data_IF_379723845776
#
_entry.id   IF_379723845776
#
_cell.length_a   1.000
_cell.length_b   1.000
_cell.length_c   1.000
_cell.angle_alpha   90.00
_cell.angle_beta   90.00
_cell.angle_gamma   90.00
#
_symmetry.space_group_name_H-M   'P 1'
#
loop_
_entity.id
_entity.type
_entity.pdbx_description
1 polymer ?
#
# COMPACT_ATOMS: atom_id res chain seq x y z
N UNK A 1 17.87 -4.17 24.43
CA UNK A 1 17.20 -3.69 23.38
C UNK A 1 16.82 -2.38 23.26
N UNK A 2 17.22 -1.24 22.49
CA UNK A 2 16.72 0.16 22.75
C UNK A 2 15.26 -0.21 22.28
N UNK A 3 14.18 0.72 22.15
CA UNK A 3 12.97 1.11 21.82
C UNK A 3 12.71 1.01 20.14
N UNK A 4 11.97 1.11 19.75
CA UNK A 4 11.53 1.11 17.75
C UNK A 4 12.21 2.62 17.37
N UNK A 5 11.96 3.47 18.80
CA UNK A 5 12.13 4.86 18.59
C UNK A 5 13.64 5.26 18.26
N UNK A 6 14.59 4.60 19.76
CA UNK A 6 15.73 4.54 19.14
C UNK A 6 16.56 4.32 18.29
N UNK A 7 16.17 3.08 17.36
CA UNK A 7 16.44 2.61 16.70
C UNK A 7 16.27 3.44 15.26
N UNK A 8 15.05 4.25 14.80
CA UNK A 8 14.98 5.04 14.21
C UNK A 8 15.42 6.61 14.32
N UNK A 9 15.80 6.82 15.10
CA UNK A 9 16.34 8.07 15.65
C UNK A 9 18.05 8.24 15.58
N UNK A 10 18.72 6.49 15.59
CA UNK A 10 19.82 6.29 15.67
C UNK A 10 19.77 6.49 13.42
N UNK A 11 19.27 6.09 13.05
CA UNK A 11 19.37 6.24 11.24
C UNK A 11 19.33 7.29 10.82
N UNK A 12 18.80 8.22 11.29
CA UNK A 12 18.55 9.54 11.11
C UNK A 12 19.57 10.55 11.99
N UNK A 13 20.19 9.97 13.22
CA UNK A 13 21.59 10.88 13.05
C UNK A 13 22.53 10.26 12.72
N UNK A 14 22.59 9.60 11.63
CA UNK A 14 23.33 9.03 11.04
C UNK A 14 23.90 9.83 9.59
N UNK A 15 22.54 10.43 9.24
CA UNK A 15 21.87 11.37 8.26
C UNK A 15 21.58 10.54 6.86
N UNK A 16 20.73 9.13 7.30
CA UNK A 16 20.12 8.38 6.11
C UNK A 16 18.95 9.25 6.22
N UNK A 17 18.21 8.63 5.14
CA UNK A 17 16.71 8.66 5.08
C UNK A 17 15.88 7.74 4.99
N UNK A 18 15.12 7.87 5.82
CA UNK A 18 13.91 6.67 6.51
C UNK A 18 13.16 7.12 5.70
N UNK A 19 12.43 5.72 5.44
CA UNK A 19 11.49 5.29 4.48
C UNK A 19 10.54 4.91 4.93
N UNK A 20 9.15 4.94 5.48
CA UNK A 20 7.52 5.09 6.26
C UNK A 20 6.93 4.27 5.41
N UNK A 21 6.20 3.34 5.64
CA UNK A 21 5.30 2.40 4.91
C UNK A 21 4.02 3.56 4.60
N UNK A 22 3.90 5.01 5.23
CA UNK A 22 3.05 6.05 5.10
C UNK A 22 3.17 7.57 5.18
N UNK A 23 2.68 8.04 4.48
CA UNK A 23 3.19 9.56 4.96
C UNK A 23 3.02 10.10 6.46
N UNK A 24 1.89 9.55 7.30
CA UNK A 24 1.40 9.91 8.65
C UNK A 24 2.68 9.00 9.55
N UNK A 25 3.26 8.35 9.28
CA UNK A 25 4.16 7.89 9.78
C UNK A 25 5.33 8.48 9.64
N UNK A 26 5.78 8.93 8.22
CA UNK A 26 7.23 9.76 7.96
C UNK A 26 6.81 11.15 8.66
N UNK A 27 5.26 11.63 8.77
CA UNK A 27 5.45 12.96 9.58
C UNK A 27 5.77 12.57 11.17
N UNK A 28 5.14 11.43 11.88
CA UNK A 28 4.83 11.13 13.01
C UNK A 28 6.80 11.08 13.89
N UNK A 29 7.47 10.32 13.17
CA UNK A 29 8.72 10.09 13.48
C UNK A 29 9.73 11.35 13.12
N UNK A 30 9.31 12.48 12.13
CA UNK A 30 9.96 13.33 11.83
C UNK A 30 9.45 14.50 13.27
N UNK A 31 8.14 14.36 13.11
CA UNK A 31 7.84 15.69 14.56
C UNK A 31 8.20 14.75 15.99
N UNK A 32 8.79 13.19 15.95
CA UNK A 32 9.03 12.93 17.43
C UNK A 32 10.67 13.07 17.17
N UNK A 33 11.15 13.27 16.71
CA UNK A 33 12.54 13.44 16.65
C UNK A 33 13.05 14.61 16.58
N UNK A 34 12.38 15.82 16.11
CA UNK A 34 12.04 17.23 16.55
C UNK A 34 12.30 17.29 17.98
N UNK A 35 11.48 16.76 18.28
CA UNK A 35 11.24 16.89 19.89
C UNK A 35 11.97 16.28 20.74
N UNK A 36 12.25 15.15 20.69
CA UNK A 36 13.24 14.39 21.49
C UNK A 36 14.54 13.80 20.84
N UNK A 37 14.77 13.87 19.57
CA UNK A 37 15.95 13.29 18.96
C UNK A 37 17.21 14.06 19.63
N UNK A 38 18.50 13.33 19.18
CA UNK A 38 19.64 13.95 19.94
C UNK A 38 19.81 15.34 19.66
N UNK A 39 19.98 15.45 18.31
CA UNK A 39 20.03 16.89 17.88
C UNK A 39 19.20 18.07 17.80
N UNK A 40 17.63 16.94 18.08
CA UNK A 40 16.38 17.90 17.79
C UNK A 40 16.27 19.23 16.82
N UNK A 41 16.68 18.83 15.54
CA UNK A 41 16.83 19.31 14.46
C UNK A 41 17.20 18.43 13.54
N UNK A 42 16.29 18.31 11.94
CA UNK A 42 16.20 17.15 11.40
C UNK A 42 15.45 17.61 9.84
N UNK A 43 16.15 17.59 8.69
CA UNK A 43 15.38 17.54 7.28
C UNK A 43 14.29 16.83 7.44
N UNK A 44 13.16 17.52 7.07
CA UNK A 44 12.37 17.14 6.37
C UNK A 44 12.30 15.73 5.14
N UNK A 45 13.50 16.16 4.33
CA UNK A 45 13.97 15.52 3.72
C UNK A 45 14.54 13.66 3.72
N UNK A 46 14.65 13.45 5.46
CA UNK A 46 15.08 12.68 5.83
C UNK A 46 14.14 11.93 6.17
N UNK A 47 13.05 11.65 6.25
CA UNK A 47 12.09 11.16 6.29
C UNK A 47 11.22 11.10 5.14
N UNK A 48 10.36 10.17 4.15
CA UNK A 48 10.06 10.23 3.29
C UNK A 48 9.30 8.79 3.18
N UNK A 49 7.58 8.78 2.51
CA UNK A 49 6.56 7.54 2.27
C UNK A 49 7.25 6.34 1.12
N UNK A 50 7.05 5.26 1.86
CA UNK A 50 7.35 4.22 0.75
C UNK A 50 6.74 4.77 -0.51
N UNK A 51 5.50 5.03 -0.61
CA UNK A 51 4.89 5.36 -2.14
C UNK A 51 5.63 6.17 -3.03
N UNK A 52 6.50 7.31 -2.28
CA UNK A 52 7.50 8.26 -3.03
C UNK A 52 8.86 7.41 -3.18
N UNK A 53 9.34 7.06 -1.77
CA UNK A 53 10.22 6.01 -2.36
C UNK A 53 10.42 5.25 -3.32
N UNK A 54 9.17 4.47 -3.67
CA UNK A 54 9.26 3.21 -4.64
C UNK A 54 9.20 4.04 -6.09
N UNK A 55 8.60 5.29 -5.92
CA UNK A 55 8.67 5.77 -7.29
C UNK A 55 9.91 6.25 -8.14
N UNK A 56 10.94 6.68 -7.06
CA UNK A 56 12.20 6.68 -7.59
C UNK A 56 12.89 5.33 -8.15
N UNK A 57 12.29 4.26 -7.79
CA UNK A 57 12.98 3.18 -8.87
C UNK A 57 12.03 2.70 -10.17
N UNK A 58 10.89 3.68 -10.49
CA UNK A 58 10.05 2.96 -11.47
C UNK A 58 11.11 3.88 -12.78
N UNK A 59 11.32 3.61 -14.16
CA UNK A 59 11.27 3.65 -15.50
C UNK A 59 10.72 5.55 -15.68
N UNK A 60 11.53 6.23 -16.31
CA UNK A 60 11.28 7.42 -16.72
C UNK A 60 10.61 7.12 -18.24
N UNK A 61 9.49 7.69 -18.19
CA UNK A 61 8.58 7.72 -19.43
C UNK A 61 8.49 9.34 -19.77
N UNK A 62 9.37 9.70 -20.12
CA UNK A 62 9.60 11.46 -20.54
C UNK A 62 8.54 11.95 -21.65
N UNK A 63 9.17 10.81 -23.02
CA UNK A 63 8.39 11.14 -23.88
C UNK A 63 6.30 10.28 -24.35
N UNK A 64 5.97 9.59 -23.05
CA UNK A 64 5.11 8.76 -23.33
C UNK A 64 4.01 8.97 -22.10
N UNK A 65 2.73 9.31 -22.34
CA UNK A 65 1.32 8.94 -21.57
C UNK A 65 1.43 7.73 -20.73
N UNK A 66 0.93 7.64 -19.68
CA UNK A 66 0.37 6.85 -19.04
C UNK A 66 -0.87 6.30 -19.10
N UNK A 67 -1.17 4.69 -19.67
CA UNK A 67 -2.24 3.79 -20.58
C UNK A 67 -3.25 4.24 -18.80
N UNK A 68 -4.56 4.54 -18.68
CA UNK A 68 -5.21 4.91 -17.63
C UNK A 68 -6.65 3.79 -17.82
N UNK A 69 -7.85 3.61 -17.03
CA UNK A 69 -8.74 2.71 -17.43
C UNK A 69 -9.48 3.23 -18.50
N UNK A 70 -9.67 4.27 -18.62
CA UNK A 70 -10.45 4.68 -19.90
C UNK A 70 -9.59 4.15 -21.50
N UNK A 71 -8.23 4.35 -21.26
CA UNK A 71 -7.63 3.92 -22.59
C UNK A 71 -7.62 2.69 -22.31
N UNK A 72 -7.50 1.82 -21.39
CA UNK A 72 -7.41 0.49 -21.76
C UNK A 72 -8.84 -0.19 -21.47
N UNK A 73 -10.06 0.54 -21.56
CA UNK A 73 -11.08 0.18 -21.98
C UNK A 73 -11.65 0.45 -23.98
N UNK A 74 -11.22 1.83 -23.96
CA UNK A 74 -10.91 2.28 -25.86
C UNK A 74 -10.34 1.00 -26.31
N UNK A 75 -9.07 0.45 -26.10
CA UNK A 75 -8.18 -0.44 -25.98
C UNK A 75 -9.26 -1.77 -26.98
N UNK A 76 -9.50 -2.40 -25.48
CA UNK A 76 -10.29 -3.65 -25.48
C UNK A 76 -11.40 -3.63 -26.03
N UNK A 77 -12.42 -2.05 -26.29
CA UNK A 77 -13.13 -2.66 -27.37
C UNK A 77 -13.00 -2.20 -28.79
N UNK A 78 -12.08 -1.41 -28.71
CA UNK A 78 -11.15 -1.61 -30.35
C UNK A 78 -10.84 -2.64 -30.77
N UNK A 79 -10.13 -3.75 -30.15
CA UNK A 79 -9.45 -5.17 -29.99
C UNK A 79 -10.88 -5.88 -30.42
N UNK A 80 -12.07 -6.21 -29.67
CA UNK A 80 -12.85 -6.77 -29.67
C UNK A 80 -13.17 -6.87 -31.94
N UNK A 81 -12.88 -5.76 -32.37
CA UNK A 81 -13.61 -5.34 -33.86
C UNK A 81 -12.44 -6.03 -34.97
N UNK A 82 -11.04 -6.35 -34.38
CA UNK A 82 -10.36 -6.88 -35.10
C UNK A 82 -10.32 -8.08 -35.37
N UNK A 83 -9.38 -8.55 -36.49
CA UNK A 83 -9.92 -10.20 -36.74
C UNK A 83 -8.94 -11.05 -36.22
N UNK A 84 -8.04 -10.47 -35.21
CA UNK A 84 -7.08 -11.45 -34.22
C UNK A 84 -7.66 -11.29 -32.80
N UNK A 85 -9.08 -10.64 -32.80
CA UNK A 85 -9.95 -11.38 -31.74
C UNK A 85 -10.84 -12.47 -31.93
N UNK A 86 -10.88 -12.69 -33.57
CA UNK A 86 -11.76 -13.62 -33.80
C UNK A 86 -10.96 -14.92 -33.48
N UNK A 87 -9.65 -15.05 -33.42
CA UNK A 87 -9.03 -16.21 -33.56
C UNK A 87 -8.43 -16.52 -32.49
N UNK A 88 -8.89 -15.95 -31.01
CA UNK A 88 -8.78 -16.29 -29.80
C UNK A 88 -9.29 -17.79 -29.63
N UNK A 89 -8.60 -18.56 -28.81
CA UNK A 89 -9.14 -20.10 -28.71
C UNK A 89 -10.00 -20.33 -27.25
N UNK A 90 -8.96 -19.84 -26.49
CA UNK A 90 -9.81 -20.18 -25.04
C UNK A 90 -10.61 -18.85 -24.61
N UNK A 91 -10.29 -17.71 -25.15
CA UNK A 91 -11.72 -16.69 -24.95
C UNK A 91 -13.01 -16.93 -25.95
N UNK A 92 -12.64 -17.43 -27.23
CA UNK A 92 -13.43 -17.76 -28.37
C UNK A 92 -14.62 -19.27 -27.80
N UNK A 93 -14.16 -20.05 -27.12
CA UNK A 93 -14.96 -20.76 -26.18
C UNK A 93 -16.14 -20.27 -25.53
N UNK A 94 -15.45 -19.17 -24.90
CA UNK A 94 -16.93 -18.19 -24.16
C UNK A 94 -17.80 -17.45 -24.80
N UNK A 95 -17.06 -17.28 -25.99
CA UNK A 95 -17.59 -16.42 -26.98
C UNK A 95 -19.03 -16.28 -27.71
N UNK A 96 -19.90 -18.06 -27.61
CA UNK A 96 -20.88 -18.84 -27.46
C UNK A 96 -21.73 -18.62 -26.54
N UNK A 97 -21.09 -18.04 -25.33
CA UNK A 97 -22.26 -17.43 -24.04
C UNK A 97 -21.77 -16.03 -23.81
N UNK A 98 -20.61 -15.28 -23.91
CA UNK A 98 -20.78 -13.73 -23.75
C UNK A 98 -20.84 -13.19 -25.15
N UNK A 99 -21.86 -12.25 -25.04
CA UNK A 99 -22.09 -11.09 -25.97
C UNK A 99 -20.36 -10.25 -25.94
N UNK A 100 -20.10 -9.58 -26.83
CA UNK A 100 -18.74 -8.70 -27.76
C UNK A 100 -18.38 -8.19 -26.15
N UNK A 101 -19.15 -7.25 -25.52
CA UNK A 101 -19.34 -6.60 -24.40
C UNK A 101 -18.41 -7.50 -22.87
N UNK A 102 -18.99 -8.50 -23.08
CA UNK A 102 -17.75 -9.52 -22.18
C UNK A 102 -16.83 -9.86 -22.21
N UNK A 103 -16.51 -9.93 -23.31
CA UNK A 103 -15.01 -10.01 -23.73
C UNK A 103 -13.66 -8.35 -23.68
N UNK A 104 -15.15 -7.58 -23.95
CA UNK A 104 -14.20 -6.08 -24.11
C UNK A 104 -13.86 -5.65 -22.48
N UNK A 105 -14.63 -6.30 -21.25
CA UNK A 105 -14.49 -6.38 -19.89
C UNK A 105 -13.42 -6.72 -19.51
N UNK A 106 -13.62 -8.32 -19.68
CA UNK A 106 -12.28 -9.20 -19.32
C UNK A 106 -10.75 -8.80 -20.02
N UNK A 107 -10.69 -8.47 -21.22
CA UNK A 107 -9.60 -8.33 -21.61
C UNK A 107 -9.08 -6.78 -20.96
N UNK A 108 -9.82 -5.78 -20.95
CA UNK A 108 -9.81 -4.22 -20.51
C UNK A 108 -9.04 -4.46 -18.76
N UNK A 109 -9.80 -5.78 -18.02
CA UNK A 109 -9.62 -5.98 -16.85
C UNK A 109 -8.11 -6.66 -16.21
N UNK A 110 -7.55 -7.05 -17.39
CA UNK A 110 -6.67 -8.12 -18.00
C UNK A 110 -5.01 -7.22 -18.01
N UNK A 111 -5.57 -6.54 -18.68
CA UNK A 111 -4.28 -6.27 -19.11
C UNK A 111 -3.34 -5.14 -18.08
N UNK A 112 -3.69 -4.88 -17.45
CA UNK A 112 -2.55 -4.59 -16.58
C UNK A 112 -1.99 -5.33 -15.45
N UNK A 113 -2.35 -6.75 -15.93
CA UNK A 113 -1.53 -7.97 -15.33
C UNK A 113 -0.57 -8.33 -15.99
N UNK A 114 -0.69 -7.96 -17.53
CA UNK A 114 -0.09 -8.93 -18.80
C UNK A 114 1.55 -9.07 -18.46
N UNK A 115 1.95 -8.25 -17.52
CA UNK A 115 3.80 -8.14 -17.43
C UNK A 115 4.57 -9.19 -17.52
N UNK A 116 3.75 -10.39 -16.79
CA UNK A 116 4.40 -11.79 -16.82
C UNK A 116 3.30 -12.95 -17.60
N UNK A 117 2.71 -12.32 -18.73
CA UNK A 117 1.82 -13.07 -19.51
C UNK A 117 2.31 -14.37 -19.37
N UNK A 118 3.56 -14.39 -19.52
CA UNK A 118 4.31 -15.85 -19.89
C UNK A 118 4.14 -16.98 -19.28
N UNK A 119 4.01 -16.07 -17.66
CA UNK A 119 4.45 -17.08 -16.32
C UNK A 119 3.13 -17.63 -15.73
N UNK A 120 2.14 -16.44 -15.93
CA UNK A 120 1.13 -16.68 -15.34
C UNK A 120 -0.20 -17.75 -16.53
N UNK A 121 -0.20 -17.38 -17.33
CA UNK A 121 -1.25 -18.44 -18.46
C UNK A 121 -1.11 -20.08 -18.60
N UNK A 122 -1.89 -20.41 -18.02
CA UNK A 122 -1.47 -22.27 -18.18
C UNK A 122 -2.19 -22.90 -19.52
N UNK A 123 -1.93 -23.32 -20.52
CA UNK A 123 -2.09 -24.15 -21.17
C UNK A 123 -2.40 -23.11 -22.72
N UNK A 124 -4.06 -23.33 -23.20
CA UNK A 124 -3.83 -22.93 -24.62
C UNK A 124 -4.34 -21.33 -24.22
N UNK A 125 -5.01 -21.34 -22.85
CA UNK A 125 -4.75 -19.34 -22.67
C UNK A 125 -3.75 -18.54 -22.70
N UNK A 126 -2.23 -19.80 -22.27
CA UNK A 126 -1.38 -18.65 -22.70
C UNK A 126 -1.12 -18.05 -24.45
N UNK A 127 -1.44 -18.86 -25.58
CA UNK A 127 -1.55 -18.12 -26.70
C UNK A 127 -2.28 -16.98 -26.87
N UNK A 128 -3.68 -17.32 -26.24
CA UNK A 128 -4.47 -16.10 -26.38
C UNK A 128 -3.97 -14.86 -25.81
N UNK A 129 -3.34 -15.29 -24.27
CA UNK A 129 -3.23 -13.83 -23.81
C UNK A 129 -2.39 -13.09 -24.07
N UNK A 130 -1.18 -13.88 -25.18
CA UNK A 130 0.03 -13.21 -25.10
C UNK A 130 -0.07 -12.86 -26.79
N UNK A 131 -1.08 -13.42 -27.74
CA UNK A 131 -1.86 -12.54 -28.53
C UNK A 131 -2.87 -10.93 -28.62
N UNK A 132 -3.52 -11.14 -27.10
CA UNK A 132 -3.72 -9.70 -27.13
C UNK A 132 -2.64 -8.71 -25.79
N UNK A 133 -1.86 -9.03 -25.39
CA UNK A 133 -0.49 -8.20 -25.17
C UNK A 133 -0.16 -7.83 -25.97
N UNK A 134 0.65 -8.59 -27.17
CA UNK A 134 0.87 -7.92 -28.32
C UNK A 134 0.40 -7.00 -29.08
N UNK A 135 -1.15 -7.34 -29.63
CA UNK A 135 -1.67 -6.12 -29.88
C UNK A 135 -1.82 -5.08 -29.19
N UNK A 136 -2.06 -5.14 -27.63
CA UNK A 136 -1.80 -3.91 -26.41
C UNK A 136 -0.89 -3.43 -26.68
N UNK A 137 0.56 -3.86 -26.66
CA UNK A 137 1.70 -3.06 -26.68
C UNK A 137 1.38 -2.31 -28.69
N UNK A 138 1.27 -2.66 -28.93
CA UNK A 138 1.15 -2.18 -30.87
C UNK A 138 0.45 -0.80 -30.83
N UNK A 139 -0.36 -1.01 -29.75
CA UNK A 139 -1.44 0.20 -29.36
C UNK A 139 -0.89 1.21 -29.00
N UNK A 140 -0.17 0.63 -27.78
CA UNK A 140 0.47 1.81 -26.69
C UNK A 140 1.43 2.08 -27.67
N UNK A 141 2.44 1.76 -28.42
CA UNK A 141 3.69 2.06 -29.21
C UNK A 141 2.94 3.20 -30.13
N UNK A 142 1.94 3.06 -30.68
CA UNK A 142 1.55 3.80 -32.24
C UNK A 142 0.91 4.95 -31.29
N UNK A 143 0.53 4.99 -30.37
CA UNK A 143 -0.13 6.26 -29.35
C UNK A 143 0.66 6.93 -28.35
N UNK A 144 1.66 6.51 -28.16
CA UNK A 144 2.60 7.19 -27.27
C UNK A 144 2.42 6.68 -26.01
N UNK A 145 2.13 5.79 -25.92
CA UNK A 145 1.46 5.23 -24.20
C UNK A 145 2.27 4.75 -23.56
N UNK A 146 2.27 4.14 -22.83
CA UNK A 146 3.00 3.27 -21.74
C UNK A 146 2.25 2.53 -20.46
N UNK A 147 2.07 0.89 -19.86
CA UNK A 147 1.32 0.64 -18.91
C UNK A 147 2.15 0.65 -18.04
N UNK A 148 1.46 1.62 -16.72
CA UNK A 148 2.44 2.04 -15.76
C UNK A 148 2.63 0.39 -14.57
N UNK A 149 1.38 -0.47 -15.05
CA UNK A 149 1.79 -1.15 -14.02
C UNK A 149 2.55 -2.43 -14.73
N UNK A 150 3.15 -2.16 -15.74
CA UNK A 150 4.74 -3.03 -16.33
C UNK A 150 5.77 -2.46 -16.15
N UNK A 151 5.69 -1.54 -15.30
CA UNK A 151 7.30 -1.02 -15.03
C UNK A 151 7.59 -1.70 -13.58
N UNK A 152 8.78 -2.30 -14.04
CA UNK A 152 9.73 -3.02 -13.33
C UNK A 152 10.78 -2.24 -12.53
N UNK A 153 10.64 -2.35 -10.85
CA UNK A 153 11.57 -1.37 -10.18
C UNK A 153 12.83 -2.30 -10.58
N UNK A 154 13.92 -0.69 -10.67
CA UNK A 154 15.13 -0.95 -11.15
C UNK A 154 15.82 0.07 -10.47
N UNK A 155 17.53 0.07 -10.07
CA UNK A 155 18.32 1.31 -9.46
C UNK A 155 18.75 2.18 -10.06
N UNK A 156 18.00 3.30 -10.23
CA UNK A 156 18.94 4.29 -11.55
C UNK A 156 20.02 4.04 -11.62
N UNK A 157 20.79 4.78 -12.11
CA UNK A 157 21.80 4.93 -12.74
C UNK A 157 22.67 5.91 -11.52
N UNK A 158 23.79 5.75 -10.86
CA UNK A 158 24.01 6.58 -10.02
C UNK A 158 23.64 7.17 -8.64
N UNK A 159 22.60 6.55 -8.79
CA UNK A 159 21.68 6.63 -7.34
C UNK A 159 22.20 5.68 -6.16
N UNK A 160 23.07 6.17 -4.88
CA UNK A 160 23.76 5.67 -4.01
C UNK A 160 22.14 5.50 -3.05
N UNK A 161 21.66 4.23 -3.11
CA UNK A 161 20.76 3.28 -2.55
C UNK A 161 20.85 3.07 -0.73
N UNK A 162 22.30 3.40 -0.40
CA UNK A 162 23.00 3.45 0.73
C UNK A 162 22.48 4.12 1.92
N UNK A 163 22.11 5.32 1.47
CA UNK A 163 21.30 6.35 2.29
C UNK A 163 20.32 6.03 2.64
N UNK A 164 19.33 4.96 2.20
CA UNK A 164 18.31 4.32 2.54
C UNK A 164 18.34 4.22 3.36
N UNK A 165 17.26 4.06 4.54
CA UNK A 165 16.77 2.97 5.62
C UNK A 165 15.48 2.38 5.35
N UNK A 166 14.60 1.79 5.17
CA UNK A 166 13.53 1.03 5.31
C UNK A 166 12.74 0.49 6.61
N UNK A 167 11.76 1.69 6.87
CA UNK A 167 11.15 1.54 8.91
C UNK A 167 10.34 0.59 8.15
N UNK A 168 9.95 -0.44 8.67
CA UNK A 168 8.82 -1.19 9.01
C UNK A 168 8.67 -2.28 7.97
N UNK A 169 9.25 -2.86 7.08
CA UNK A 169 8.86 -3.51 5.99
C UNK A 169 8.02 -4.41 5.94
N UNK A 170 7.28 -4.87 6.86
CA UNK A 170 6.52 -5.90 7.09
C UNK A 170 5.22 -5.41 7.52
N UNK A 171 5.33 -4.13 7.23
CA UNK A 171 3.89 -3.05 6.91
C UNK A 171 3.35 -2.33 5.78
N UNK A 172 4.65 -2.80 4.85
CA UNK A 172 4.47 -2.00 3.35
C UNK A 172 3.51 -3.17 2.27
N UNK A 173 3.04 -3.17 1.78
CA UNK A 173 2.49 -3.98 1.05
C UNK A 173 3.20 -3.63 -0.29
N UNK A 174 3.37 -4.77 -0.97
CA UNK A 174 4.33 -5.07 -1.81
C UNK A 174 5.59 -5.51 -1.78
N UNK A 175 6.18 -5.00 -0.77
CA UNK A 175 7.55 -5.20 -0.59
C UNK A 175 8.43 -5.80 -0.57
N UNK A 176 8.01 -7.49 -0.38
CA UNK A 176 8.90 -8.53 -0.92
C UNK A 176 8.87 -8.56 -2.74
N UNK A 177 7.94 -8.26 -3.60
CA UNK A 177 7.96 -8.18 -4.75
C UNK A 177 9.30 -6.99 -4.85
N UNK A 178 8.97 -5.76 -4.56
CA UNK A 178 10.08 -4.89 -4.76
C UNK A 178 11.78 -5.10 -4.57
N UNK A 179 11.58 -5.81 -2.94
CA UNK A 179 12.74 -6.45 -2.91
C UNK A 179 13.47 -7.39 -3.63
N UNK A 180 12.45 -8.60 -4.38
CA UNK A 180 12.62 -9.19 -5.25
C UNK A 180 12.92 -8.32 -6.45
N UNK A 181 12.72 -7.33 -7.03
CA UNK A 181 12.68 -6.76 -8.11
C UNK A 181 14.29 -6.37 -8.49
N UNK A 182 14.46 -5.99 -7.18
CA UNK A 182 15.90 -5.00 -7.01
C UNK A 182 17.16 -5.92 -7.24
N UNK A 183 17.06 -6.65 -6.36
CA UNK A 183 17.62 -8.53 -6.28
C UNK A 183 18.67 -8.07 -5.45
N UNK A 184 20.03 -7.90 -6.05
CA UNK A 184 21.30 -7.95 -5.38
C UNK A 184 21.28 -6.58 -5.13
N UNK A 185 20.73 -5.67 -5.54
CA UNK A 185 21.04 -4.49 -5.69
C UNK A 185 20.51 -3.94 -4.09
N UNK A 186 19.19 -4.65 -3.80
CA UNK A 186 18.52 -4.69 -2.33
C UNK A 186 19.53 -4.87 -1.21
N UNK A 187 20.66 -5.83 -1.47
CA UNK A 187 21.67 -5.71 -0.29
C UNK A 187 22.00 -4.40 0.49
N UNK A 188 22.08 -3.57 -0.29
CA UNK A 188 22.94 -1.88 -0.04
C UNK A 188 21.59 -1.00 0.66
N UNK A 189 20.61 -1.55 0.75
CA UNK A 189 19.59 -0.53 1.17
C UNK A 189 18.98 -1.15 3.27
N UNK A 190 19.40 -0.45 3.97
CA UNK A 190 19.42 -0.96 5.43
C UNK A 190 18.17 -1.01 5.29
N UNK A 191 17.48 -1.64 6.91
CA UNK A 191 15.88 -2.18 6.69
C UNK A 191 16.01 -2.19 8.37
N UNK A 192 14.85 -1.66 9.02
CA UNK A 192 14.69 -1.75 10.23
C UNK A 192 13.29 -2.25 10.70
N UNK A 193 13.08 -3.48 11.14
CA UNK A 193 12.10 -4.43 11.39
C UNK A 193 11.33 -4.50 12.79
N UNK A 194 10.09 -4.01 12.85
CA UNK A 194 9.18 -4.22 13.89
C UNK A 194 9.96 -5.11 15.03
N UNK A 195 10.01 -4.32 16.13
CA UNK A 195 10.71 -5.23 17.43
C UNK A 195 9.47 -6.13 17.71
N UNK A 196 10.08 -7.17 17.51
CA UNK A 196 8.91 -8.41 18.04
C UNK A 196 8.89 -8.53 19.71
N UNK A 197 8.15 -7.85 20.11
CA UNK A 197 7.60 -7.43 21.34
C UNK A 197 7.19 -9.00 21.75
N UNK A 198 7.23 -9.93 22.27
CA UNK A 198 6.71 -11.14 22.73
C UNK A 198 5.55 -10.37 23.80
N UNK A 199 4.29 -10.29 23.60
CA UNK A 199 3.72 -9.91 24.39
C UNK A 199 2.80 -11.17 25.28
N UNK A 200 2.76 -11.51 26.33
CA UNK A 200 1.55 -12.34 26.51
C UNK A 200 -0.02 -12.05 26.15
N UNK A 201 -0.40 -13.25 25.45
CA UNK A 201 -1.56 -13.18 25.14
C UNK A 201 -2.49 -13.48 26.74
N UNK A 202 -3.48 -12.16 26.93
CA UNK A 202 -4.15 -12.21 27.88
C UNK A 202 -5.73 -12.78 27.79
N UNK A 203 -6.54 -13.67 28.12
CA UNK A 203 -7.73 -14.07 27.94
C UNK A 203 -8.52 -13.17 28.98
N UNK A 204 -9.73 -12.96 28.23
CA UNK A 204 -11.04 -12.25 29.33
C UNK A 204 -11.98 -13.31 29.04
N UNK A 205 -12.78 -13.08 30.64
CA UNK A 205 -14.36 -13.81 30.14
C UNK A 205 -15.01 -13.63 29.05
N UNK A 206 -15.21 -12.24 28.52
CA UNK A 206 -15.92 -11.30 27.74
C UNK A 206 -15.72 -10.34 27.08
N UNK A 207 -15.87 -9.76 26.33
CA UNK A 207 -15.51 -8.43 25.75
C UNK A 207 -15.65 -7.19 26.93
N UNK A 208 -16.45 -7.32 27.37
CA UNK A 208 -17.13 -6.61 28.31
C UNK A 208 -15.61 -5.88 29.77
N UNK A 209 -15.39 -7.51 29.88
CA UNK A 209 -14.45 -7.44 31.64
C UNK A 209 -13.00 -6.86 30.34
N UNK A 210 -12.61 -7.23 29.52
CA UNK A 210 -11.49 -7.11 28.81
C UNK A 210 -11.46 -5.30 28.60
N UNK A 211 -12.54 -4.70 27.65
CA UNK A 211 -12.58 -3.29 27.34
C UNK A 211 -12.75 -2.75 29.31
N UNK A 212 -13.07 -3.46 30.10
CA UNK A 212 -13.09 -2.32 31.59
C UNK A 212 -11.81 -2.53 32.31
N UNK A 213 -10.87 -3.58 31.69
CA UNK A 213 -8.99 -3.39 32.10
C UNK A 213 -8.46 -2.84 31.34
N UNK A 214 -8.88 -3.11 29.77
CA UNK A 214 -8.21 -1.72 28.66
C UNK A 214 -8.47 -0.49 29.50
N UNK A 215 -9.25 0.00 29.30
CA UNK A 215 -9.49 1.45 30.18
C UNK A 215 -9.01 1.75 31.09
N UNK A 216 -8.59 0.95 31.80
CA UNK A 216 -8.05 0.91 33.05
C UNK A 216 -6.69 0.84 33.06
N UNK A 217 -6.39 0.35 32.15
CA UNK A 217 -4.59 0.53 31.72
C UNK A 217 -4.46 1.52 31.01
N UNK A 218 -5.33 2.06 30.01
CA UNK A 218 -5.30 3.70 29.26
C UNK A 218 -5.39 4.84 30.10
N UNK A 219 -6.06 4.71 31.33
CA UNK A 219 -6.16 5.47 32.29
C UNK A 219 -4.58 5.84 33.00
N UNK A 220 -4.12 4.26 33.22
CA UNK A 220 -2.87 4.66 34.25
C UNK A 220 -1.93 4.97 33.62
N UNK A 221 -2.07 4.79 32.43
CA UNK A 221 -0.81 5.49 31.01
C UNK A 221 -0.63 6.81 30.84
N UNK A 222 -2.52 7.76 30.99
CA UNK A 222 -2.54 8.70 31.13
C UNK A 222 -1.89 9.77 32.20
N UNK A 223 -2.39 9.00 33.41
CA UNK A 223 -2.03 9.31 34.41
C UNK A 223 -0.38 9.52 34.71
N UNK A 224 0.12 8.71 33.87
CA UNK A 224 2.15 8.35 34.21
C UNK A 224 2.79 9.30 33.10
N UNK A 225 1.86 10.36 32.48
CA UNK A 225 1.83 11.23 31.97
C UNK A 225 1.90 10.82 30.42
N UNK A 226 1.51 9.61 29.77
CA UNK A 226 1.69 9.69 28.49
C UNK A 226 0.63 9.84 27.61
N UNK A 227 1.51 10.58 26.52
CA UNK A 227 -0.07 11.50 25.39
C UNK A 227 -0.52 10.53 25.00
N UNK A 228 -1.73 10.76 25.01
CA UNK A 228 -3.22 10.53 24.05
C UNK A 228 -2.64 9.80 22.60
N UNK A 229 -2.10 10.81 22.07
CA UNK A 229 -1.83 10.59 20.96
C UNK A 229 -1.29 8.90 20.52
N UNK A 230 -0.08 8.69 21.61
CA UNK A 230 1.18 7.55 21.93
C UNK A 230 0.18 6.31 22.07
N UNK A 231 -1.13 6.25 22.43
CA UNK A 231 -2.15 5.12 22.40
C UNK A 231 -2.99 4.92 21.25
N UNK A 232 -2.54 3.80 21.23
CA UNK A 232 -3.96 3.21 20.09
C UNK A 232 -4.49 2.26 20.33
N UNK A 233 -6.08 1.88 20.25
CA UNK A 233 -6.54 0.93 20.36
C UNK A 233 -7.16 0.22 19.27
N UNK A 234 -6.79 -0.84 19.22
CA UNK A 234 -7.35 -1.52 17.90
C UNK A 234 -8.57 -2.34 18.46
N UNK A 235 -9.44 -3.01 17.85
CA UNK A 235 -10.84 -3.87 17.89
C UNK A 235 -11.12 -3.92 16.51
N UNK A 236 -11.44 -5.75 17.05
CA UNK A 236 -12.81 -6.10 15.84
C UNK A 236 -13.73 -5.71 16.22
N UNK A 237 -14.97 -5.25 14.84
CA UNK A 237 -16.53 -5.22 14.40
C UNK A 237 -16.70 -3.83 15.40
N UNK A 238 -15.95 -3.04 15.21
CA UNK A 238 -16.03 -1.76 16.20
C UNK A 238 -17.51 -0.92 16.54
N UNK A 239 -18.14 -1.31 15.17
CA UNK A 239 -19.99 -0.69 15.12
C UNK A 239 -20.29 -1.60 16.38
N UNK A 240 -20.44 -3.00 16.78
CA UNK A 240 -20.85 -3.57 17.83
C UNK A 240 -20.32 -3.35 19.33
N UNK A 241 -19.23 -2.71 19.44
CA UNK A 241 -18.54 -2.09 20.66
C UNK A 241 -18.53 -0.69 21.26
N UNK A 242 -18.91 -0.47 20.07
CA UNK A 242 -18.47 1.36 19.54
C UNK A 242 -19.17 2.41 21.18
N UNK A 243 -21.29 1.64 21.16
CA UNK A 243 -21.62 2.29 22.85
C UNK A 243 -20.75 1.86 24.00
N UNK A 244 -20.64 0.88 24.00
CA UNK A 244 -20.01 0.34 25.14
C UNK A 244 -18.58 1.05 25.32
N UNK A 245 -17.92 1.20 24.76
CA UNK A 245 -16.60 1.65 24.46
C UNK A 245 -16.25 3.52 24.98
N UNK A 246 -17.39 4.32 24.16
CA UNK A 246 -17.67 5.53 24.84
C UNK A 246 -18.07 5.29 25.95
N UNK A 247 -19.38 4.66 26.78
CA UNK A 247 -19.72 4.59 27.83
C UNK A 247 -18.65 4.06 28.72
N UNK A 248 -17.90 3.28 28.49
CA UNK A 248 -16.73 3.33 29.80
C UNK A 248 -15.60 3.97 29.86
N UNK A 249 -15.28 4.57 28.26
CA UNK A 249 -14.24 6.22 28.45
C UNK A 249 -14.56 7.40 28.65
N UNK A 250 -16.34 7.36 29.03
CA UNK A 250 -16.99 8.49 29.54
C UNK A 250 -16.70 8.65 30.54
N UNK A 251 -17.32 7.15 31.32
CA UNK A 251 -17.57 6.92 32.68
C UNK A 251 -15.93 6.76 33.48
N UNK A 252 -14.94 6.98 32.52
CA UNK A 252 -13.31 7.24 33.05
C UNK A 252 -12.47 8.28 32.72
N UNK A 253 -13.65 9.28 32.38
CA UNK A 253 -12.97 11.23 31.83
C UNK A 253 -12.05 10.23 30.52
N UNK A 254 -11.77 9.29 29.75
CA UNK A 254 -11.33 9.04 29.00
C UNK A 254 -11.17 9.70 27.45
N UNK A 255 -10.30 10.74 27.03
CA UNK A 255 -10.77 11.43 25.69
C UNK A 255 -10.55 9.99 24.78
N UNK A 256 -11.46 9.85 23.78
CA UNK A 256 -11.34 8.98 22.76
C UNK A 256 -11.70 9.36 21.60
N UNK A 257 -11.15 9.43 20.32
CA UNK A 257 -11.46 9.88 19.15
C UNK A 257 -11.38 8.17 18.20
N UNK A 258 -12.59 8.17 17.67
CA UNK A 258 -12.66 6.57 16.71
C UNK A 258 -12.09 7.56 15.50
N UNK A 259 -11.22 6.42 14.99
CA UNK A 259 -10.61 6.73 13.64
C UNK A 259 -11.58 5.77 12.94
N UNK A 260 -12.74 6.13 11.87
CA UNK A 260 -13.22 5.34 10.79
C UNK A 260 -13.05 5.68 9.66
N UNK A 261 -12.80 4.39 8.60
CA UNK A 261 -12.52 4.65 7.00
C UNK A 261 -14.15 4.45 6.48
N UNK A 262 -15.28 5.31 7.53
CA UNK A 262 -16.63 5.37 6.93
C UNK A 262 -16.28 6.09 5.25
N UNK A 263 -17.00 4.80 4.19
CA UNK A 263 -17.35 5.14 2.93
C UNK A 263 -17.87 6.61 3.00
N UNK A 264 -17.98 7.60 1.97
CA UNK A 264 -18.24 8.73 1.83
C UNK A 264 -19.61 8.89 2.10
N UNK A 265 -20.37 8.19 1.85
CA UNK A 265 -21.91 7.48 1.48
C UNK A 265 -22.85 7.58 3.49
N UNK A 266 -21.94 7.14 4.08
CA UNK A 266 -22.49 7.59 5.75
C UNK A 266 -22.13 8.88 5.98
N UNK A 267 -21.90 9.75 5.50
CA UNK A 267 -21.59 11.11 5.90
C UNK A 267 -22.69 11.81 5.09
N UNK A 268 -23.57 12.34 5.62
CA UNK A 268 -24.98 13.02 5.66
C UNK A 268 -24.82 14.42 4.61
N UNK A 269 -23.69 14.87 3.61
CA UNK A 269 -23.00 15.14 2.84
C UNK A 269 -22.87 14.16 1.71
N UNK A 270 -22.75 13.33 1.94
CA UNK A 270 -22.03 12.21 0.90
C UNK A 270 -23.24 11.46 -0.01
N UNK A 271 -24.63 11.73 1.22
CA UNK A 271 -26.06 10.97 0.28
C UNK A 271 -26.73 12.07 -0.99
N UNK A 272 -26.01 13.01 -0.85
CA UNK A 272 -26.23 13.65 -2.22
C UNK A 272 -25.25 13.52 -3.41
N UNK A 273 -24.36 12.42 -3.54
CA UNK A 273 -23.75 12.16 -4.65
C UNK A 273 -23.49 11.09 -5.01
N UNK A 274 -23.84 10.34 -4.53
CA UNK A 274 -23.99 8.58 -4.63
C UNK A 274 -26.04 8.36 -4.80
#
# INVERSE_FOLDING_TARGET
MGSIREKVFRELDLGRICVFPTEIQARFYLQEYARFGSKRMIFESQTMAWDEFYKLFLPSHDDKRPSDNLIRKLFANWFTTLDVAQRLRHFSMKKYELASEGLASSVSSMLPQLTFADEMAPGEMKSDVLLIRSEYEKFMERSGLYEPRWDIPAVPLGMDVSQYCICFPEAIDGYELFKHALGNEFTNIVTLDLAQVATALEVFPNALAEMRVQMRRIRNLLSDGVNCQDILVTCMKLDSIRPYLEREARRKDIPISILENLKLTAYSAGKFFF
#
